data_IF_356841680890
#
_entry.id   IF_356841680890
#
_cell.length_a   1.000
_cell.length_b   1.000
_cell.length_c   1.000
_cell.angle_alpha   90.00
_cell.angle_beta   90.00
_cell.angle_gamma   90.00
#
_symmetry.space_group_name_H-M   'P 1'
#
loop_
_entity.id
_entity.type
_entity.pdbx_description
1 polymer ?
#
# COMPACT_ATOMS: atom_id res chain seq x y z
N UNK A 1 -21.47 64.93 -9.43
CA UNK A 1 -21.75 63.76 -8.48
C UNK A 1 -22.66 62.67 -9.02
N UNK A 2 -22.46 62.69 -10.64
CA UNK A 2 -23.08 61.20 -11.59
C UNK A 2 -22.14 60.72 -12.18
N UNK A 3 -21.09 61.12 -11.92
CA UNK A 3 -19.91 60.44 -12.48
C UNK A 3 -18.99 58.74 -11.91
N UNK A 4 -19.35 59.22 -10.93
CA UNK A 4 -19.02 58.32 -9.53
C UNK A 4 -18.94 57.09 -9.41
N UNK A 5 -20.58 57.03 -9.44
CA UNK A 5 -21.35 55.77 -9.38
C UNK A 5 -21.61 55.04 -10.76
N UNK A 6 -20.74 55.14 -11.79
CA UNK A 6 -20.93 54.43 -13.19
C UNK A 6 -19.75 53.50 -13.11
N UNK A 7 -18.76 54.29 -12.81
CA UNK A 7 -17.15 53.65 -12.34
C UNK A 7 -17.40 52.15 -11.21
N UNK A 8 -18.19 52.57 -10.19
CA UNK A 8 -18.03 51.04 -9.03
C UNK A 8 -18.83 50.14 -9.84
N UNK A 9 -19.77 50.40 -10.74
CA UNK A 9 -20.43 48.94 -11.32
C UNK A 9 -19.77 48.14 -12.43
N UNK A 10 -18.42 48.82 -13.10
CA UNK A 10 -17.89 48.72 -13.94
C UNK A 10 -16.83 47.42 -13.36
N UNK A 11 -16.31 48.05 -12.30
CA UNK A 11 -15.20 47.10 -11.78
C UNK A 11 -15.94 45.46 -11.03
N UNK A 12 -16.96 45.75 -10.67
CA UNK A 12 -17.74 44.54 -10.04
C UNK A 12 -18.22 43.41 -11.00
N UNK A 13 -17.84 43.98 -12.59
CA UNK A 13 -18.25 42.95 -13.46
C UNK A 13 -17.15 42.29 -14.18
N UNK A 14 -15.57 42.66 -13.14
CA UNK A 14 -14.90 42.11 -13.91
C UNK A 14 -14.32 40.57 -12.99
N UNK A 15 -15.19 40.72 -11.77
CA UNK A 15 -14.69 39.83 -10.80
C UNK A 15 -15.62 38.23 -11.14
N UNK A 16 -15.96 37.93 -12.49
CA UNK A 16 -16.07 36.91 -13.23
C UNK A 16 -15.31 35.97 -13.00
N UNK A 17 -15.13 35.33 -12.45
CA UNK A 17 -15.08 33.74 -11.40
C UNK A 17 -13.97 33.38 -13.01
N UNK A 18 -12.57 33.14 -13.05
CA UNK A 18 -12.60 31.68 -14.29
C UNK A 18 -12.39 31.07 -13.51
N UNK A 19 -13.91 29.82 -13.83
CA UNK A 19 -13.81 28.66 -13.25
C UNK A 19 -12.76 27.53 -14.19
N UNK A 20 -11.43 27.54 -13.39
CA UNK A 20 -10.52 26.58 -13.88
C UNK A 20 -10.76 25.10 -13.88
N UNK A 21 -11.00 24.87 -15.10
CA UNK A 21 -11.49 23.13 -15.17
C UNK A 21 -10.02 22.62 -14.78
N UNK A 22 -9.90 21.19 -14.05
CA UNK A 22 -9.03 20.95 -13.50
C UNK A 22 -9.03 19.57 -14.18
N UNK A 23 -7.83 19.10 -14.89
CA UNK A 23 -7.90 17.83 -15.78
C UNK A 23 -7.23 16.22 -14.72
N UNK A 24 -8.03 15.72 -13.89
CA UNK A 24 -7.72 14.41 -13.16
C UNK A 24 -7.55 13.07 -13.97
N UNK A 25 -6.21 12.36 -14.17
CA UNK A 25 -5.90 11.31 -14.34
C UNK A 25 -6.73 10.11 -12.98
N UNK A 26 -7.76 9.46 -13.48
CA UNK A 26 -7.56 8.03 -12.42
C UNK A 26 -7.28 7.01 -13.12
N UNK A 27 -6.84 6.21 -12.57
CA UNK A 27 -5.71 4.78 -12.77
C UNK A 27 -6.78 3.62 -12.15
N UNK A 28 -6.89 2.93 -12.81
CA UNK A 28 -7.67 1.79 -12.08
C UNK A 28 -7.57 0.61 -10.99
N UNK A 29 -8.31 0.20 -10.46
CA UNK A 29 -7.98 -0.02 -9.29
C UNK A 29 -7.62 -1.69 -9.44
N UNK A 30 -6.51 -2.46 -8.78
CA UNK A 30 -6.70 -3.52 -9.06
C UNK A 30 -6.71 -4.43 -7.23
N UNK A 31 -8.09 -5.21 -7.86
CA UNK A 31 -8.43 -6.02 -6.56
C UNK A 31 -7.15 -6.32 -5.61
N UNK A 32 -7.47 -6.50 -4.52
CA UNK A 32 -7.01 -7.41 -3.12
C UNK A 32 -7.17 -8.47 -3.14
N UNK A 33 -6.30 -9.55 -3.29
CA UNK A 33 -6.40 -10.81 -2.89
C UNK A 33 -6.43 -10.86 -2.26
N UNK A 34 -7.03 -12.12 -1.35
CA UNK A 34 -7.46 -12.97 -0.07
C UNK A 34 -7.60 -14.07 0.10
N UNK A 35 -6.77 -15.10 0.44
CA UNK A 35 -7.10 -16.72 0.54
C UNK A 35 -6.92 -16.92 2.09
N UNK A 36 -7.98 -17.83 2.60
CA UNK A 36 -7.84 -18.00 4.10
C UNK A 36 -8.60 -19.16 4.65
N UNK A 37 -7.79 -20.20 4.80
CA UNK A 37 -8.32 -21.64 5.17
C UNK A 37 -9.53 -21.39 6.50
N UNK A 38 -10.23 -22.44 6.68
CA UNK A 38 -11.67 -22.10 8.00
C UNK A 38 -10.82 -22.42 9.48
N UNK A 39 -9.93 -22.74 9.12
CA UNK A 39 -9.10 -23.20 10.29
C UNK A 39 -7.78 -22.37 11.00
N UNK A 40 -8.06 -21.18 10.22
CA UNK A 40 -7.54 -19.66 10.67
C UNK A 40 -8.70 -18.99 11.29
N UNK A 41 -10.15 -18.89 10.87
CA UNK A 41 -11.30 -18.29 11.85
C UNK A 41 -11.90 -18.75 12.59
N UNK A 42 -11.41 -20.17 12.53
CA UNK A 42 -11.51 -20.98 14.02
C UNK A 42 -10.56 -20.68 14.91
N UNK A 43 -9.30 -20.26 14.43
CA UNK A 43 -8.44 -20.28 15.75
C UNK A 43 -8.62 -19.11 16.43
N UNK A 44 -8.85 -17.75 15.57
CA UNK A 44 -9.09 -16.51 15.82
C UNK A 44 -10.73 -16.45 16.71
N UNK A 45 -11.44 -17.43 16.54
CA UNK A 45 -12.43 -17.59 17.42
C UNK A 45 -12.25 -17.86 18.63
N UNK A 46 -10.94 -18.54 18.95
CA UNK A 46 -10.90 -19.33 20.51
C UNK A 46 -9.50 -18.21 20.67
N UNK A 47 -8.70 -17.63 20.11
CA UNK A 47 -7.27 -16.57 20.24
C UNK A 47 -7.59 -15.70 19.87
N UNK A 48 -8.03 -14.59 21.41
CA UNK A 48 -8.53 -13.13 20.87
C UNK A 48 -7.22 -12.47 20.95
N UNK A 49 -5.87 -12.55 21.48
CA UNK A 49 -4.78 -11.92 21.21
C UNK A 49 -3.28 -13.16 20.89
N UNK A 50 -3.58 -13.44 20.29
CA UNK A 50 -2.71 -14.71 19.44
C UNK A 50 -1.05 -14.45 19.46
N UNK A 51 0.00 -14.91 20.05
CA UNK A 51 1.33 -14.38 19.88
C UNK A 51 1.86 -14.68 18.47
N UNK A 52 2.34 -13.54 17.69
CA UNK A 52 2.65 -13.79 16.22
C UNK A 52 3.82 -12.69 16.34
N UNK A 53 4.72 -13.75 15.21
CA UNK A 53 5.65 -12.84 14.65
C UNK A 53 6.28 -12.52 13.66
N UNK A 54 7.10 -11.64 12.88
CA UNK A 54 7.06 -10.94 11.83
C UNK A 54 7.71 -11.56 10.96
N UNK A 55 7.82 -12.73 9.91
CA UNK A 55 9.29 -13.19 9.08
C UNK A 55 9.34 -12.30 8.11
N UNK A 56 10.82 -12.11 7.53
CA UNK A 56 11.21 -11.52 6.67
C UNK A 56 11.58 -12.77 6.04
N UNK A 57 11.64 -12.67 4.81
CA UNK A 57 12.89 -13.39 3.51
C UNK A 57 14.03 -12.98 3.99
N UNK A 58 15.24 -13.99 4.32
CA UNK A 58 16.13 -13.76 4.11
C UNK A 58 17.18 -13.36 2.42
N UNK A 59 17.32 -11.92 2.43
CA UNK A 59 17.79 -11.69 1.40
C UNK A 59 18.85 -12.09 0.19
N UNK A 60 18.99 -13.43 0.55
CA UNK A 60 20.08 -14.31 0.24
C UNK A 60 19.74 -14.60 -0.86
N UNK A 61 18.19 -15.11 -1.40
CA UNK A 61 17.78 -15.73 -2.01
C UNK A 61 17.43 -14.60 -3.85
N UNK A 62 17.58 -12.98 -3.32
CA UNK A 62 17.76 -12.29 -4.47
C UNK A 62 18.46 -11.55 -4.46
N UNK A 63 19.81 -11.59 -5.36
CA UNK A 63 20.87 -10.88 -5.49
C UNK A 63 20.58 -9.94 -6.36
N UNK A 64 19.38 -8.87 -5.53
CA UNK A 64 19.60 -7.62 -6.47
C UNK A 64 19.02 -6.61 -5.74
N UNK A 65 20.15 -6.01 -4.43
CA UNK A 65 19.51 -5.16 -3.73
C UNK A 65 20.65 -4.40 -3.56
N UNK A 66 20.60 -2.88 -3.85
CA UNK A 66 21.59 -1.83 -3.42
C UNK A 66 21.54 -1.91 -2.07
N UNK A 67 22.22 -1.40 -0.83
CA UNK A 67 22.10 -1.39 0.58
C UNK A 67 21.28 -0.53 0.56
N UNK A 68 20.72 0.49 0.06
CA UNK A 68 19.43 1.58 0.47
C UNK A 68 18.81 0.98 0.57
N UNK A 69 18.03 -0.11 -0.10
CA UNK A 69 16.70 -1.02 -0.13
C UNK A 69 17.01 -1.54 1.54
N UNK A 70 17.76 -2.03 2.23
CA UNK A 70 17.96 -2.68 3.39
C UNK A 70 17.16 -1.81 4.43
N UNK A 71 17.79 -0.95 4.56
CA UNK A 71 17.13 -0.07 5.70
C UNK A 71 15.75 0.71 5.60
N UNK A 72 15.25 0.86 4.22
CA UNK A 72 14.06 0.93 3.76
C UNK A 72 12.95 0.18 4.23
N UNK A 73 13.35 -1.30 3.96
CA UNK A 73 12.37 -2.21 4.38
C UNK A 73 12.44 -2.68 6.05
N UNK A 74 13.59 -2.34 6.78
CA UNK A 74 13.62 -2.55 8.10
C UNK A 74 12.28 -1.24 8.49
N UNK A 75 12.13 -0.14 7.80
CA UNK A 75 11.33 1.18 8.98
C UNK A 75 9.34 0.07 8.08
N UNK A 76 9.38 -0.21 7.04
CA UNK A 76 8.32 -1.33 6.52
C UNK A 76 8.20 -2.09 7.90
N UNK A 77 9.18 -2.63 7.80
CA UNK A 77 8.70 -3.85 8.77
C UNK A 77 8.26 -3.50 10.12
N UNK A 78 8.81 -2.36 10.68
CA UNK A 78 8.21 -1.69 11.91
C UNK A 78 6.86 -1.51 11.73
N UNK A 79 6.53 -0.77 10.76
CA UNK A 79 5.61 -0.41 10.69
C UNK A 79 3.70 -1.38 10.70
N UNK A 80 4.47 -2.13 10.06
CA UNK A 80 3.64 -3.69 10.50
C UNK A 80 3.68 -3.94 11.80
N UNK A 81 4.50 -3.97 12.56
CA UNK A 81 4.62 -4.85 13.93
C UNK A 81 4.07 -3.75 14.79
N UNK A 82 4.23 -2.72 14.66
CA UNK A 82 3.30 -1.52 15.45
C UNK A 82 2.12 -1.32 15.27
N UNK A 83 1.36 -1.96 13.69
CA UNK A 83 0.07 -1.86 13.37
C UNK A 83 -0.08 -2.84 14.32
N UNK A 84 -0.10 -4.51 14.12
CA UNK A 84 -0.29 -5.03 15.28
C UNK A 84 -0.24 -5.13 16.26
N UNK A 85 0.82 -4.75 16.89
CA UNK A 85 0.40 -4.36 18.56
C UNK A 85 -1.32 -3.16 18.66
N UNK A 86 -1.28 -2.06 17.76
CA UNK A 86 -2.46 -1.56 18.04
C UNK A 86 -3.45 -2.78 17.79
N UNK A 87 -3.39 -3.31 17.09
CA UNK A 87 -4.57 -4.52 16.76
C UNK A 87 -4.90 -5.40 17.69
N UNK A 88 -4.22 -5.24 19.15
CA UNK A 88 -4.31 -6.57 20.06
C UNK A 88 -3.39 -7.80 20.12
N UNK A 89 -2.50 -7.71 19.19
CA UNK A 89 -1.68 -9.26 19.28
C UNK A 89 -0.39 -8.69 19.77
N UNK A 90 -0.11 -9.83 20.56
CA UNK A 90 1.31 -10.24 21.46
C UNK A 90 2.69 -10.50 20.43
N UNK A 91 3.12 -9.22 19.67
CA UNK A 91 4.33 -9.56 18.97
C UNK A 91 5.57 -9.67 19.54
N UNK A 92 5.89 -11.28 18.78
CA UNK A 92 7.42 -11.46 19.41
C UNK A 92 8.58 -10.72 18.61
N UNK A 93 9.56 -10.74 19.45
CA UNK A 93 10.76 -10.38 18.43
C UNK A 93 11.49 -11.18 17.25
N UNK A 94 11.59 -9.87 16.29
CA UNK A 94 11.48 -11.20 15.10
C UNK A 94 13.47 -11.34 14.67
N UNK A 95 14.52 -10.79 15.53
CA UNK A 95 15.17 -11.02 15.47
C UNK A 95 16.03 -11.52 16.32
N UNK A 96 15.15 -12.40 17.48
CA UNK A 96 15.47 -13.74 18.41
C UNK A 96 14.56 -14.31 17.20
N UNK A 97 13.87 -14.90 16.70
CA UNK A 97 12.94 -15.47 15.96
C UNK A 97 13.66 -16.20 14.84
N UNK A 98 14.44 -14.76 13.96
CA UNK A 98 15.58 -15.03 12.92
C UNK A 98 16.76 -15.72 13.48
N UNK A 99 16.92 -15.63 14.58
CA UNK A 99 18.52 -16.10 14.82
C UNK A 99 18.03 -17.70 14.88
N UNK A 100 16.95 -18.36 15.71
CA UNK A 100 16.55 -19.20 16.25
C UNK A 100 16.11 -20.13 14.80
N UNK A 101 15.63 -19.68 13.89
CA UNK A 101 15.68 -20.54 12.72
C UNK A 101 16.92 -20.40 11.83
N UNK A 102 17.84 -19.89 11.67
CA UNK A 102 18.96 -20.13 11.16
C UNK A 102 20.01 -21.26 12.15
N UNK A 103 20.08 -21.26 13.30
CA UNK A 103 20.36 -22.09 14.18
C UNK A 103 20.06 -23.47 14.09
N UNK A 104 18.67 -23.77 13.79
CA UNK A 104 17.71 -24.72 13.63
C UNK A 104 17.72 -25.48 11.75
N UNK A 105 18.43 -27.08 11.67
CA UNK A 105 18.46 -27.15 10.92
C UNK A 105 17.46 -27.60 10.17
N UNK A 106 16.00 -27.43 10.96
CA UNK A 106 14.80 -28.52 10.30
C UNK A 106 13.70 -26.81 10.22
N UNK A 107 12.94 -27.16 9.01
CA UNK A 107 11.58 -26.53 8.86
C UNK A 107 10.62 -26.54 9.93
N UNK A 108 10.42 -27.60 10.82
CA UNK A 108 9.52 -27.76 11.81
C UNK A 108 9.19 -26.61 12.67
N UNK A 109 8.26 -26.24 12.61
CA UNK A 109 7.78 -24.77 13.41
C UNK A 109 7.08 -25.16 14.50
N UNK A 110 6.72 -26.27 14.78
CA UNK A 110 6.22 -27.13 16.32
C UNK A 110 7.43 -26.55 17.43
N UNK A 111 8.72 -27.31 17.03
CA UNK A 111 9.87 -26.76 18.01
C UNK A 111 10.25 -25.13 18.26
N UNK A 112 9.70 -24.18 17.47
CA UNK A 112 9.81 -23.04 17.39
C UNK A 112 9.05 -22.27 18.08
N UNK A 113 7.47 -22.83 18.30
CA UNK A 113 6.95 -22.74 19.19
C UNK A 113 6.85 -22.65 20.54
N UNK A 114 7.68 -24.17 20.71
CA UNK A 114 8.37 -24.27 22.31
C UNK A 114 9.16 -23.37 23.01
N UNK A 115 9.66 -22.58 22.06
CA UNK A 115 11.16 -21.69 22.48
C UNK A 115 10.37 -20.33 22.13
N UNK A 116 9.52 -20.05 21.50
CA UNK A 116 9.49 -18.26 21.39
C UNK A 116 7.87 -17.94 21.74
N UNK A 117 7.19 -19.13 22.15
CA UNK A 117 5.57 -19.57 22.50
C UNK A 117 5.22 -18.17 21.59
N UNK A 118 5.20 -19.04 20.14
CA UNK A 118 4.51 -18.46 18.75
C UNK A 118 3.60 -19.00 18.29
N UNK A 119 2.18 -18.31 17.79
CA UNK A 119 0.79 -18.83 17.88
C UNK A 119 0.70 -18.40 15.71
N UNK A 120 1.66 -17.76 15.37
CA UNK A 120 1.30 -17.10 14.22
C UNK A 120 2.75 -16.77 13.65
N UNK A 121 2.95 -16.82 12.00
CA UNK A 121 3.87 -16.35 11.79
C UNK A 121 3.24 -15.55 10.69
N UNK A 122 3.55 -14.33 10.50
CA UNK A 122 3.35 -13.50 9.15
C UNK A 122 4.35 -13.43 8.70
N UNK A 123 4.27 -14.18 7.46
CA UNK A 123 5.77 -13.80 6.71
C UNK A 123 5.33 -13.08 5.34
N UNK A 124 6.40 -11.65 5.59
CA UNK A 124 6.06 -11.02 4.30
C UNK A 124 6.57 -11.32 3.08
N UNK A 125 6.06 -12.06 1.98
CA UNK A 125 6.44 -12.57 0.78
C UNK A 125 7.25 -11.68 0.33
N UNK A 126 6.53 -10.76 -0.42
CA UNK A 126 6.89 -9.98 -0.94
C UNK A 126 6.40 -8.17 -0.72
N UNK A 127 7.41 -7.36 -1.46
CA UNK A 127 6.98 -5.99 -1.35
C UNK A 127 7.53 -5.35 -2.55
N UNK A 128 6.59 -4.89 -3.52
CA UNK A 128 6.76 -4.76 -5.18
C UNK A 128 6.77 -2.98 -4.82
N UNK A 129 7.38 -2.14 -5.06
CA UNK A 129 7.57 -0.39 -5.28
C UNK A 129 6.91 -0.22 -6.46
N UNK A 130 6.79 -1.47 -8.16
CA UNK A 130 7.06 -0.36 -8.37
C UNK A 130 5.71 -1.37 -9.42
N UNK A 131 4.67 -1.77 -9.04
CA UNK A 131 3.14 -2.08 -9.48
C UNK A 131 3.25 -1.13 -11.01
N UNK A 132 3.05 -1.44 -11.92
CA UNK A 132 2.67 -0.27 -13.21
C UNK A 132 1.27 -0.36 -13.37
N UNK A 133 1.01 1.05 -13.31
CA UNK A 133 -0.26 1.35 -13.35
C UNK A 133 -0.57 2.15 -14.72
N UNK A 134 -1.47 2.30 -15.51
CA UNK A 134 -1.81 2.78 -16.65
C UNK A 134 -3.06 2.63 -17.20
N UNK A 135 -3.20 4.35 -17.37
CA UNK A 135 -4.56 4.45 -18.05
C UNK A 135 -4.48 5.65 -19.32
N UNK A 136 -5.48 5.91 -19.79
CA UNK A 136 -6.01 6.86 -20.89
C UNK A 136 -6.76 7.47 -20.99
N UNK A 137 -7.80 7.31 -19.50
CA UNK A 137 -8.85 8.29 -19.15
C UNK A 137 -8.68 9.68 -18.45
N UNK A 138 -8.97 10.49 -18.48
CA UNK A 138 -8.81 11.92 -18.25
C UNK A 138 -10.16 12.12 -17.54
N UNK A 139 -10.54 12.88 -16.53
CA UNK A 139 -11.48 12.87 -15.82
C UNK A 139 -11.61 14.66 -15.75
N UNK A 140 -12.70 15.11 -16.21
CA UNK A 140 -12.11 17.07 -16.48
C UNK A 140 -13.53 17.71 -15.51
N UNK A 141 -12.68 17.67 -13.76
CA UNK A 141 -13.73 18.40 -13.25
C UNK A 141 -14.15 19.83 -13.42
N UNK A 142 -15.55 20.30 -13.59
CA UNK A 142 -15.80 21.38 -13.96
C UNK A 142 -16.72 21.81 -12.59
N UNK A 143 -17.37 23.01 -12.47
CA UNK A 143 -18.13 23.76 -11.48
C UNK A 143 -19.48 22.80 -11.55
N UNK A 144 -20.09 22.43 -12.36
CA UNK A 144 -21.51 21.48 -12.13
C UNK A 144 -21.45 20.41 -12.98
N UNK A 145 -20.69 19.50 -13.52
CA UNK A 145 -20.06 18.14 -13.15
C UNK A 145 -19.04 17.97 -14.17
N UNK A 146 -18.76 16.20 -13.28
CA UNK A 146 -17.18 15.41 -14.09
C UNK A 146 -17.94 14.77 -15.26
N UNK A 147 -16.90 15.01 -16.27
CA UNK A 147 -16.85 14.51 -17.72
C UNK A 147 -15.76 13.17 -18.02
N UNK A 148 -15.82 12.25 -18.30
CA UNK A 148 -14.78 11.10 -18.52
C UNK A 148 -14.24 11.80 -19.86
N UNK A 149 -12.69 11.77 -20.41
CA UNK A 149 -12.75 11.93 -22.04
C UNK A 149 -11.37 10.75 -22.05
N UNK A 150 -11.57 9.95 -23.21
CA UNK A 150 -10.34 9.09 -23.47
C UNK A 150 -8.99 9.95 -24.17
N UNK A 151 -7.83 9.72 -23.50
CA UNK A 151 -6.75 10.45 -24.05
C UNK A 151 -6.08 10.05 -25.11
N UNK A 152 -5.31 10.51 -25.98
CA UNK A 152 -4.49 10.00 -27.08
C UNK A 152 -3.07 9.12 -26.43
N UNK A 153 -3.00 9.74 -25.10
CA UNK A 153 -1.69 9.33 -24.06
C UNK A 153 -1.81 8.32 -23.07
N UNK A 154 -1.13 7.42 -23.00
CA UNK A 154 -0.82 6.57 -22.00
C UNK A 154 -0.67 7.27 -20.83
N UNK A 155 -1.12 7.47 -20.10
CA UNK A 155 -0.51 7.91 -18.62
C UNK A 155 -0.07 6.41 -17.81
N UNK A 156 1.43 6.56 -16.80
CA UNK A 156 1.85 5.70 -16.15
C UNK A 156 2.58 6.09 -15.54
N UNK A 157 1.64 5.26 -13.97
CA UNK A 157 2.74 5.81 -12.65
C UNK A 157 2.61 4.52 -11.96
N UNK A 158 3.73 4.46 -11.12
CA UNK A 158 4.16 3.30 -9.94
C UNK A 158 3.27 2.90 -8.94
N UNK A 159 2.67 2.27 -8.69
CA UNK A 159 2.06 1.88 -7.28
C UNK A 159 3.35 1.02 -7.04
N UNK A 160 2.54 0.13 -6.00
CA UNK A 160 2.76 -0.70 -4.87
C UNK A 160 2.03 -1.95 -4.77
N UNK A 161 2.64 -3.05 -4.18
CA UNK A 161 1.97 -3.90 -3.38
C UNK A 161 2.66 -4.63 -2.38
N UNK A 162 1.82 -5.62 -1.46
CA UNK A 162 2.66 -6.33 -0.23
C UNK A 162 2.14 -7.65 -0.24
N UNK A 163 2.32 -8.57 -0.24
CA UNK A 163 2.20 -9.74 -0.56
C UNK A 163 2.66 -10.51 1.40
N UNK A 164 1.36 -11.22 1.82
CA UNK A 164 1.62 -11.66 3.43
C UNK A 164 1.06 -13.41 3.00
N UNK A 165 1.83 -14.09 3.82
CA UNK A 165 1.36 -15.43 4.26
C UNK A 165 1.20 -15.66 5.26
N UNK A 166 0.31 -16.35 5.88
CA UNK A 166 -0.09 -17.02 7.52
C UNK A 166 0.29 -18.23 7.81
N UNK A 167 0.56 -18.52 8.56
CA UNK A 167 0.85 -19.61 8.93
C UNK A 167 0.72 -20.25 10.45
N UNK A 168 -0.20 -20.95 10.57
CA UNK A 168 -0.21 -21.90 11.82
C UNK A 168 0.65 -22.35 12.65
N UNK A 169 1.29 -22.05 13.58
CA UNK A 169 2.60 -23.10 14.01
C UNK A 169 2.44 -24.31 14.22
N UNK A 170 0.99 -24.26 15.78
CA UNK A 170 0.98 -25.40 15.89
C UNK A 170 0.29 -26.56 14.78
N UNK A 171 0.10 -26.69 13.25
CA UNK A 171 -0.19 -27.27 12.72
C UNK A 171 1.25 -27.36 11.60
N UNK A 172 1.95 -26.58 11.31
CA UNK A 172 2.84 -26.41 10.43
C UNK A 172 1.95 -25.88 9.13
N UNK A 173 0.86 -25.06 9.05
CA UNK A 173 -0.23 -24.89 8.18
C UNK A 173 0.37 -23.63 7.45
N UNK A 174 0.01 -23.74 6.40
CA UNK A 174 -0.34 -22.23 5.75
C UNK A 174 -1.57 -21.93 5.70
N UNK A 175 -2.22 -21.27 6.67
CA UNK A 175 -3.38 -20.74 7.04
C UNK A 175 -4.52 -19.61 6.21
N UNK A 176 -3.43 -18.60 5.40
CA UNK A 176 -3.36 -17.94 4.39
C UNK A 176 -2.68 -17.20 3.78
N UNK A 177 -3.06 -16.62 2.57
CA UNK A 177 -2.11 -16.07 1.55
C UNK A 177 -2.92 -14.62 1.01
N UNK A 178 -2.28 -13.54 1.71
CA UNK A 178 -2.98 -12.07 1.21
C UNK A 178 -2.29 -11.24 0.45
N UNK A 179 -2.78 -10.68 -0.85
CA UNK A 179 -2.00 -9.52 -1.47
C UNK A 179 -2.81 -8.37 -1.44
N UNK A 180 -2.30 -6.58 -0.89
CA UNK A 180 -3.13 -5.58 -0.78
C UNK A 180 -2.14 -5.08 -2.08
N UNK A 181 -3.35 -4.12 -2.75
CA UNK A 181 -2.33 -3.15 -3.75
C UNK A 181 -2.43 -1.82 -3.65
N UNK A 182 -1.54 -0.65 -3.71
CA UNK A 182 -1.41 0.86 -3.63
C UNK A 182 -1.77 0.95 -4.69
N UNK A 183 -2.97 1.66 -4.95
CA UNK A 183 -2.91 2.27 -6.15
C UNK A 183 -2.17 4.17 -6.13
N UNK A 184 -1.66 4.13 -6.96
CA UNK A 184 -0.91 5.30 -7.26
C UNK A 184 -2.16 6.82 -7.09
N UNK A 185 -2.04 8.16 -6.64
CA UNK A 185 -2.95 8.87 -6.36
C UNK A 185 -4.59 8.55 -6.23
N UNK A 186 -5.14 8.20 -5.26
CA UNK A 186 -6.24 7.37 -5.17
C UNK A 186 -7.41 8.42 -5.19
N UNK A 187 -7.37 9.84 -5.10
CA UNK A 187 -8.45 10.85 -5.53
C UNK A 187 -8.01 11.36 -7.24
N UNK A 188 -6.96 10.32 -7.46
CA UNK A 188 -6.47 11.08 -9.10
C UNK A 188 -5.66 11.96 -9.25
N UNK A 189 -4.73 11.85 -10.00
CA UNK A 189 -3.45 12.59 -10.45
C UNK A 189 -3.64 13.94 -11.20
N UNK A 190 -3.68 15.34 -10.13
CA UNK A 190 -3.97 16.45 -11.09
C UNK A 190 -2.94 16.79 -12.44
N UNK A 191 -3.14 17.00 -13.61
CA UNK A 191 -2.70 16.81 -15.09
C UNK A 191 -2.27 18.71 -14.97
N UNK A 192 -0.99 18.63 -14.33
CA UNK A 192 0.47 20.09 -14.45
C UNK A 192 0.00 20.49 -16.04
N UNK A 193 0.50 21.24 -16.36
CA UNK A 193 0.47 21.61 -17.83
C UNK A 193 1.87 21.58 -17.97
N UNK A 194 2.86 20.93 -17.58
CA UNK A 194 4.21 20.67 -17.43
C UNK A 194 3.90 18.90 -17.98
N UNK A 195 3.20 18.42 -18.51
CA UNK A 195 2.87 16.80 -18.87
C UNK A 195 2.64 17.00 -19.73
N UNK A 196 1.67 18.60 -20.71
CA UNK A 196 1.27 18.31 -21.84
C UNK A 196 2.01 19.09 -23.16
N UNK A 197 3.44 19.92 -22.49
CA UNK A 197 3.72 20.80 -23.36
C UNK A 197 5.17 19.34 -24.11
N UNK A 198 4.63 18.90 -25.29
CA UNK A 198 5.62 17.94 -25.95
C UNK A 198 4.92 17.07 -26.68
N UNK A 199 5.04 17.52 -28.14
CA UNK A 199 4.79 16.74 -29.09
C UNK A 199 5.85 15.39 -28.79
N UNK A 200 4.73 14.56 -28.71
CA UNK A 200 5.82 12.79 -28.70
C UNK A 200 6.58 12.82 -26.69
N UNK A 201 6.29 13.49 -25.62
CA UNK A 201 6.99 12.87 -24.94
C UNK A 201 5.57 12.29 -24.04
N UNK A 202 6.48 10.81 -24.13
CA UNK A 202 6.30 9.68 -23.07
C UNK A 202 6.14 10.22 -21.59
N UNK A 203 4.80 10.65 -20.97
CA UNK A 203 5.47 11.41 -19.29
C UNK A 203 5.65 9.28 -18.53
N UNK A 204 6.63 8.97 -18.53
CA UNK A 204 7.47 7.67 -17.82
C UNK A 204 7.83 8.39 -16.66
N UNK A 205 6.37 8.43 -15.55
CA UNK A 205 7.39 8.74 -14.08
C UNK A 205 7.42 7.30 -13.74
N UNK A 206 9.26 7.32 -13.85
CA UNK A 206 9.96 6.22 -13.57
C UNK A 206 10.20 6.23 -11.62
N UNK A 207 9.45 6.73 -11.27
CA UNK A 207 9.83 7.34 -9.73
C UNK A 207 9.03 5.58 -8.83
N UNK A 208 9.53 5.34 -7.89
CA UNK A 208 9.15 4.54 -7.16
C UNK A 208 8.12 5.23 -6.01
N UNK A 209 7.07 4.13 -5.24
CA UNK A 209 6.29 4.90 -3.90
C UNK A 209 7.34 5.50 -3.17
N UNK A 210 7.28 6.39 -2.65
CA UNK A 210 7.84 7.08 -1.16
C UNK A 210 7.77 6.09 -0.62
N UNK A 211 8.40 6.30 0.62
CA UNK A 211 9.08 5.41 1.67
C UNK A 211 8.37 5.83 2.78
N UNK A 212 7.44 7.29 3.16
CA UNK A 212 6.87 7.35 3.75
C UNK A 212 4.98 7.17 3.17
N UNK A 213 4.74 7.12 2.11
CA UNK A 213 3.75 6.49 1.66
C UNK A 213 3.86 4.64 1.82
N UNK A 214 4.40 3.80 1.37
CA UNK A 214 4.84 3.02 1.86
C UNK A 214 4.57 2.45 3.37
N UNK A 215 4.81 3.26 4.45
CA UNK A 215 4.92 3.18 5.64
C UNK A 215 3.45 2.96 6.15
N UNK A 216 2.71 4.20 5.41
CA UNK A 216 1.05 4.13 5.31
C UNK A 216 0.13 3.28 5.09
N UNK A 217 1.27 2.92 3.99
CA UNK A 217 0.29 1.60 3.39
C UNK A 217 0.44 0.45 4.10
N UNK A 218 1.53 -0.27 4.38
CA UNK A 218 1.61 -0.92 5.73
C UNK A 218 0.37 -0.81 6.71
N UNK A 219 1.01 0.19 7.32
CA UNK A 219 -0.27 0.25 8.50
C UNK A 219 -1.93 0.09 8.27
N UNK A 220 -2.28 0.35 7.15
CA UNK A 220 -3.52 -0.06 6.32
C UNK A 220 -3.67 -1.48 6.07
N UNK A 221 -3.08 -2.30 5.48
CA UNK A 221 -3.02 -3.15 5.03
C UNK A 221 -2.42 -4.22 6.10
N UNK A 222 -1.83 -4.39 7.14
CA UNK A 222 -2.00 -4.71 8.16
C UNK A 222 -3.31 -4.72 9.33
N UNK A 223 -4.11 -3.59 9.19
CA UNK A 223 -5.41 -3.26 10.01
C UNK A 223 -5.94 -3.92 8.95
N UNK A 224 -6.06 -4.32 7.72
CA UNK A 224 -7.04 -4.68 6.71
C UNK A 224 -6.67 -6.54 7.15
N UNK A 225 -5.76 -6.84 7.34
CA UNK A 225 -5.60 -8.21 7.30
C UNK A 225 -5.49 -8.92 8.75
N UNK A 226 -5.61 -7.40 9.69
CA UNK A 226 -5.77 -8.36 10.98
C UNK A 226 -7.58 -8.29 11.36
N UNK A 227 -8.09 -7.42 10.72
CA UNK A 227 -9.46 -7.47 10.50
C UNK A 227 -10.23 -8.46 9.62
N UNK A 228 -9.36 -8.83 9.30
CA UNK A 228 -9.94 -10.41 8.41
C UNK A 228 -9.89 -11.64 9.17
N UNK A 229 -9.15 -11.60 10.16
CA UNK A 229 -8.84 -12.45 11.05
C UNK A 229 -10.00 -12.42 11.64
N UNK A 230 -10.56 -11.73 12.12
CA UNK A 230 -12.13 -11.63 13.30
C UNK A 230 -13.36 -11.58 12.52
N UNK A 231 -13.15 -11.95 10.91
CA UNK A 231 -14.20 -12.60 10.42
C UNK A 231 -14.72 -13.74 10.24
#
# INVERSE_FOLDING_TARGET
MRNILTISTLVILLLTSCSTKKEIIKFPTLPDETFANPNLSDFFKSNKSPNIVLRVPNNSDKATSNTSTSKNNDVLYNAIEKELLKENFSVRDRGLFNELLSKSQTTDYSTIKELTNTDIILEVVNIDLSVLYTTNKITVVGTKKETEKVGYINYKRNGASVEYKVILVKNNEIAGTYKFNYKPCPDGCELTTFMTTGKNKKIEVNETVAINTMEEFMKLTTKKLASSFRK
#
